data_IF_295475142647
#
_entry.id   IF_295475142647
#
_cell.length_a   1.000
_cell.length_b   1.000
_cell.length_c   1.000
_cell.angle_alpha   90.00
_cell.angle_beta   90.00
_cell.angle_gamma   90.00
#
_symmetry.space_group_name_H-M   'P 1'
#
loop_
_entity.id
_entity.type
_entity.pdbx_description
1 polymer ?
#
# COMPACT_ATOMS: atom_id res chain seq x y z
N UNK A 1 -10.38 -17.85 -0.93
CA UNK A 1 -9.73 -17.49 -0.21
C UNK A 1 -9.72 -15.95 -0.65
N UNK A 2 -10.77 -14.97 -0.72
CA UNK A 2 -10.88 -13.87 -1.25
C UNK A 2 -11.13 -13.08 -0.34
N UNK A 3 -11.48 -13.33 0.87
CA UNK A 3 -12.46 -13.03 1.83
C UNK A 3 -11.30 -12.00 3.02
N UNK A 4 -10.20 -13.14 3.12
CA UNK A 4 -9.24 -12.46 4.04
C UNK A 4 -8.60 -11.20 3.44
N UNK A 5 -8.12 -11.11 2.47
CA UNK A 5 -7.56 -9.72 1.92
C UNK A 5 -8.59 -8.65 2.46
N UNK A 6 -9.85 -8.99 2.13
CA UNK A 6 -10.99 -7.77 2.11
C UNK A 6 -10.76 -7.59 3.60
N UNK A 7 -11.16 -8.96 4.62
CA UNK A 7 -11.06 -8.24 5.95
C UNK A 7 -9.96 -7.63 6.65
N UNK A 8 -8.49 -8.28 6.04
CA UNK A 8 -7.36 -7.23 6.20
C UNK A 8 -7.85 -5.90 6.61
N UNK A 9 -8.03 -5.08 5.11
CA UNK A 9 -8.56 -3.86 4.76
C UNK A 9 -9.30 -2.94 5.52
N UNK A 10 -10.49 -4.26 5.79
CA UNK A 10 -11.58 -3.57 7.07
C UNK A 10 -11.17 -3.42 7.93
N UNK A 11 -10.13 -4.48 9.20
CA UNK A 11 -9.63 -4.22 10.48
C UNK A 11 -8.71 -3.28 10.39
N UNK A 12 -8.11 -3.16 9.02
CA UNK A 12 -7.05 -1.68 9.10
C UNK A 12 -7.76 -0.17 9.34
N UNK A 13 -9.03 -0.43 8.31
CA UNK A 13 -9.95 1.39 8.35
C UNK A 13 -10.86 0.91 9.58
N UNK A 14 -11.09 -0.02 10.03
CA UNK A 14 -11.92 -0.16 11.59
C UNK A 14 -10.80 0.05 12.93
N UNK A 15 -9.74 -0.04 13.07
CA UNK A 15 -8.96 -0.13 13.78
C UNK A 15 -8.55 1.42 13.90
N UNK A 16 -7.83 2.03 12.80
CA UNK A 16 -7.31 3.25 12.62
C UNK A 16 -8.62 4.21 12.95
N UNK A 17 -9.47 3.89 12.75
CA UNK A 17 -10.91 4.79 12.42
C UNK A 17 -11.22 5.41 14.14
N UNK A 18 -11.54 3.87 14.91
CA UNK A 18 -11.30 4.17 16.14
C UNK A 18 -10.40 4.48 17.13
N UNK A 19 -9.01 4.21 16.95
CA UNK A 19 -7.66 5.35 17.35
C UNK A 19 -7.50 6.44 16.95
N UNK A 20 -7.95 6.61 16.15
CA UNK A 20 -8.65 8.45 15.27
C UNK A 20 -9.65 9.07 16.22
N UNK A 21 -10.69 8.40 16.97
CA UNK A 21 -12.06 8.99 17.44
C UNK A 21 -11.10 8.88 18.75
N UNK A 22 -10.46 8.06 19.29
CA UNK A 22 -9.32 8.38 20.88
C UNK A 22 -8.55 9.02 20.85
N UNK A 23 -8.63 9.76 19.79
CA UNK A 23 -7.43 10.99 19.92
C UNK A 23 -5.85 10.31 19.78
N UNK A 24 -5.83 9.06 19.77
CA UNK A 24 -4.47 8.16 19.20
C UNK A 24 -3.88 8.51 18.64
N UNK A 25 -4.40 8.50 17.40
CA UNK A 25 -3.52 9.01 15.70
C UNK A 25 -4.09 10.39 15.43
N UNK A 26 -3.45 10.81 14.88
CA UNK A 26 -3.26 12.45 14.11
C UNK A 26 -3.76 12.34 12.94
N UNK A 27 -4.88 13.39 12.39
CA UNK A 27 -4.77 13.01 10.55
C UNK A 27 -3.99 12.73 9.72
N UNK A 28 -2.64 13.23 10.07
CA UNK A 28 -1.30 12.93 8.81
C UNK A 28 -1.11 11.26 9.39
N UNK A 29 -1.30 11.35 10.36
CA UNK A 29 -0.65 9.46 10.87
C UNK A 29 -1.44 8.30 10.34
N UNK A 30 -2.62 8.67 10.04
CA UNK A 30 -3.83 8.54 9.47
C UNK A 30 -3.30 8.28 8.07
N UNK A 31 -3.63 9.30 7.54
CA UNK A 31 -3.22 9.46 5.66
C UNK A 31 -1.72 8.16 5.77
N UNK A 32 -0.81 8.73 6.16
CA UNK A 32 0.10 8.11 5.92
C UNK A 32 -0.21 6.79 6.05
N UNK A 33 -1.21 6.02 6.99
CA UNK A 33 -1.09 4.58 7.04
C UNK A 33 -2.31 4.17 5.46
N UNK A 34 -2.62 5.10 4.89
CA UNK A 34 -3.75 5.23 3.70
C UNK A 34 -2.52 5.03 2.37
N UNK A 35 -1.37 6.20 2.42
CA UNK A 35 -0.53 6.17 1.49
C UNK A 35 -0.13 5.56 0.71
N UNK A 36 -0.03 4.49 0.99
CA UNK A 36 0.09 2.87 0.20
C UNK A 36 -0.69 2.72 -0.73
N UNK A 37 -2.13 2.88 -0.19
CA UNK A 37 -3.12 2.28 -0.62
C UNK A 37 -3.81 3.16 -1.94
N UNK A 38 -3.31 4.94 -1.60
CA UNK A 38 -3.68 5.46 -2.70
C UNK A 38 -2.51 5.34 -3.59
N UNK A 39 -1.61 5.37 -3.29
CA UNK A 39 -0.26 5.03 -4.29
C UNK A 39 -0.69 3.82 -5.14
N UNK A 40 -1.29 2.79 -4.74
CA UNK A 40 -1.64 1.75 -5.66
C UNK A 40 -2.48 2.40 -6.82
N UNK A 41 -3.92 3.09 -6.33
CA UNK A 41 -4.65 3.46 -6.66
C UNK A 41 -4.42 4.28 -7.67
N UNK A 42 -3.81 5.36 -7.08
CA UNK A 42 -3.09 6.30 -8.47
C UNK A 42 -2.44 5.59 -9.34
N UNK A 43 -1.39 4.62 -9.11
CA UNK A 43 -0.96 3.61 -10.61
C UNK A 43 -1.83 3.16 -11.20
N UNK A 44 -2.45 2.31 -10.68
CA UNK A 44 -3.91 1.79 -11.20
C UNK A 44 -4.89 2.83 -12.29
N UNK A 45 -5.02 3.59 -11.65
CA UNK A 45 -6.01 5.15 -12.81
C UNK A 45 -4.41 5.28 -13.61
N UNK A 46 -3.04 5.55 -13.34
CA UNK A 46 -2.75 6.08 -14.54
C UNK A 46 -2.69 5.00 -15.44
N UNK A 47 -2.18 3.77 -15.34
CA UNK A 47 -2.58 2.62 -15.93
C UNK A 47 -3.79 2.57 -16.90
N UNK A 48 -4.84 2.78 -16.25
CA UNK A 48 -5.66 2.94 -17.19
C UNK A 48 -6.09 4.14 -17.99
N UNK A 49 -5.55 5.07 -17.84
CA UNK A 49 -5.68 6.38 -18.25
C UNK A 49 -4.40 5.94 -20.07
N UNK A 50 -3.47 5.34 -19.54
CA UNK A 50 -2.55 5.00 -20.39
C UNK A 50 -3.18 3.36 -21.71
N UNK A 51 -4.46 2.73 -21.63
CA UNK A 51 -4.78 1.74 -21.61
C UNK A 51 -3.85 0.30 -21.97
N UNK A 52 -2.54 0.41 -20.85
CA UNK A 52 -1.83 -0.63 -20.83
C UNK A 52 -2.15 -1.93 -20.17
N UNK A 53 -3.35 -1.93 -19.78
CA UNK A 53 -4.20 -3.06 -19.08
C UNK A 53 -3.84 -4.46 -19.90
N UNK A 54 -4.31 -4.31 -21.03
CA UNK A 54 -3.62 -5.74 -21.63
C UNK A 54 -2.80 -6.28 -21.67
N UNK A 55 -1.85 -6.27 -20.66
CA UNK A 55 -0.28 -7.25 -20.92
C UNK A 55 -0.34 -6.58 -18.98
N UNK A 56 -0.54 -6.12 -18.39
CA UNK A 56 -0.03 -6.42 -17.03
C UNK A 56 -1.15 -7.35 -15.93
N UNK A 57 -0.30 -8.27 -15.45
CA UNK A 57 -0.50 -8.99 -14.86
C UNK A 57 -0.26 -8.80 -13.67
N UNK A 58 -1.39 -8.73 -12.74
CA UNK A 58 -1.56 -7.50 -11.14
C UNK A 58 -0.80 -9.03 -10.18
N UNK A 59 0.47 -7.97 -10.53
CA UNK A 59 1.81 -9.16 -9.57
C UNK A 59 1.93 -8.98 -8.31
N UNK A 60 1.75 -9.96 -7.18
CA UNK A 60 1.70 -9.99 -5.60
C UNK A 60 3.36 -8.48 -5.70
N UNK A 61 3.19 -7.63 -4.85
CA UNK A 61 4.10 -6.77 -4.57
C UNK A 61 4.66 -6.96 -3.39
N UNK A 62 6.15 -7.19 -3.31
CA UNK A 62 6.71 -7.78 -2.10
C UNK A 62 6.89 -6.92 -1.39
N UNK A 63 7.09 -6.04 -1.23
CA UNK A 63 7.06 -4.32 -0.64
C UNK A 63 5.36 -4.12 -0.03
N UNK A 64 4.15 -4.63 -0.76
CA UNK A 64 2.77 -4.32 -0.20
C UNK A 64 2.92 -5.33 0.88
N UNK A 65 3.10 -6.49 0.95
CA UNK A 65 3.09 -7.48 1.72
C UNK A 65 3.79 -7.14 2.80
N UNK A 66 4.88 -6.68 2.79
CA UNK A 66 5.97 -5.81 4.15
C UNK A 66 5.41 -5.04 4.85
N UNK A 67 4.71 -3.82 4.37
CA UNK A 67 4.26 -2.53 4.28
C UNK A 67 2.85 -3.39 5.18
N UNK A 68 2.17 -4.41 4.64
CA UNK A 68 0.90 -4.67 5.47
C UNK A 68 0.94 -5.36 6.58
N UNK A 69 1.91 -6.27 6.81
CA UNK A 69 2.71 -6.58 8.04
C UNK A 69 3.22 -5.11 9.10
N UNK A 70 3.68 -4.40 8.80
CA UNK A 70 4.13 -3.13 9.69
C UNK A 70 2.91 -2.45 9.90
N UNK A 71 2.16 -2.48 9.18
CA UNK A 71 0.94 -1.58 9.59
C UNK A 71 0.26 -2.05 10.86
N UNK A 72 -0.20 -3.60 10.61
CA UNK A 72 -0.74 -4.20 11.51
C UNK A 72 0.22 -4.32 13.05
N UNK A 73 1.74 -4.52 13.02
CA UNK A 73 2.34 -3.88 14.00
C UNK A 73 2.04 -2.82 14.66
N UNK A 74 2.05 -1.52 14.22
CA UNK A 74 1.91 -0.28 14.40
C UNK A 74 0.32 0.31 15.00
N UNK A 75 -0.78 -0.75 14.34
CA UNK A 75 -1.99 -0.73 15.09
C UNK A 75 -2.24 -1.30 16.44
N UNK A 76 -1.55 -2.40 16.09
CA UNK A 76 -1.26 -3.15 17.64
C UNK A 76 -0.68 -2.82 18.75
N UNK A 77 0.75 -2.07 18.58
CA UNK A 77 1.02 -1.45 19.13
C UNK A 77 0.44 0.02 20.18
N UNK A 78 -0.32 1.06 18.84
CA UNK A 78 -1.07 1.74 19.20
C UNK A 78 -2.38 1.30 20.23
N UNK A 79 -2.92 0.25 19.93
CA UNK A 79 -3.44 -0.58 20.79
C UNK A 79 -3.29 -1.30 22.15
N UNK A 80 -1.70 -1.10 22.35
CA UNK A 80 -1.39 -1.30 23.49
C UNK A 80 -0.66 -0.04 23.97
N UNK A 81 -1.45 1.34 23.84
CA UNK A 81 -1.12 2.74 24.30
C UNK A 81 0.41 2.76 24.35
N UNK A 82 0.84 2.53 23.35
CA UNK A 82 2.63 2.77 22.37
C UNK A 82 2.84 3.91 21.87
N UNK A 83 2.88 4.94 21.77
CA UNK A 83 3.41 5.82 21.18
C UNK A 83 4.75 5.90 20.33
N UNK A 84 3.90 5.70 19.03
CA UNK A 84 4.99 5.59 18.00
C UNK A 84 5.48 7.14 17.70
N UNK A 85 6.80 7.20 17.13
CA UNK A 85 7.17 8.52 16.98
C UNK A 85 6.79 9.08 15.90
N UNK A 86 7.07 10.01 15.06
CA UNK A 86 6.45 10.23 13.99
C UNK A 86 7.49 9.86 12.72
N UNK A 87 8.84 9.61 13.03
CA UNK A 87 9.67 8.77 11.63
C UNK A 87 8.87 7.70 11.56
N UNK A 88 8.66 6.58 11.87
CA UNK A 88 7.49 5.47 11.55
C UNK A 88 6.77 5.59 11.05
N UNK A 89 5.72 6.61 10.68
CA UNK A 89 4.92 7.05 9.97
C UNK A 89 5.36 7.77 8.66
N UNK A 90 6.75 8.37 8.63
CA UNK A 90 7.77 8.79 7.85
C UNK A 90 7.89 7.79 6.96
N UNK A 91 8.42 6.54 7.50
CA UNK A 91 8.53 5.30 6.56
C UNK A 91 7.46 4.73 6.29
N UNK A 92 6.51 4.58 6.55
CA UNK A 92 4.95 4.34 5.56
C UNK A 92 4.98 4.71 4.42
N UNK A 93 5.90 6.13 4.33
CA UNK A 93 5.13 7.00 3.15
C UNK A 93 6.60 6.42 1.99
N UNK A 94 7.43 6.30 2.68
CA UNK A 94 8.81 5.97 2.11
C UNK A 94 8.27 4.54 1.05
N UNK A 95 7.71 3.45 1.95
CA UNK A 95 7.80 2.44 1.84
C UNK A 95 6.70 2.41 0.57
N UNK A 96 5.25 3.00 0.55
CA UNK A 96 4.38 3.59 -0.16
C UNK A 96 5.25 4.02 -1.73
N UNK A 97 5.93 5.02 -1.86
CA UNK A 97 6.52 5.46 -2.62
C UNK A 97 7.56 4.07 -3.48
N UNK A 98 8.41 3.10 -2.54
CA UNK A 98 9.10 2.05 -2.65
C UNK A 98 8.34 1.03 -3.99
N UNK A 99 7.12 0.84 -3.30
CA UNK A 99 5.82 0.14 -3.94
C UNK A 99 5.80 0.76 -5.04
N UNK A 100 5.22 2.24 -5.25
CA UNK A 100 4.83 2.74 -6.58
C UNK A 100 6.71 2.71 -7.84
N UNK A 101 7.75 2.68 -7.11
CA UNK A 101 8.91 2.68 -7.67
C UNK A 101 8.83 1.23 -8.53
N UNK A 102 8.61 0.26 -7.72
CA UNK A 102 8.70 -1.21 -7.89
C UNK A 102 7.49 -1.59 -8.95
N UNK A 103 6.47 -1.33 -9.07
CA UNK A 103 4.76 -0.97 -9.89
C UNK A 103 5.52 -0.51 -11.38
N UNK A 104 5.72 0.79 -11.32
CA UNK A 104 6.97 1.49 -12.41
C UNK A 104 7.59 1.18 -13.11
N UNK A 105 8.69 0.29 -12.31
CA UNK A 105 9.68 -0.45 -12.82
C UNK A 105 9.41 -1.45 -14.01
N UNK A 106 8.52 -2.38 -13.21
CA UNK A 106 7.82 -3.51 -13.69
C UNK A 106 7.30 -3.11 -14.84
N UNK A 107 6.28 -1.99 -14.61
CA UNK A 107 5.78 -1.65 -16.33
C UNK A 107 6.84 -1.39 -17.06
N UNK A 108 7.48 -0.38 -16.91
CA UNK A 108 8.94 -0.70 -17.75
C UNK A 108 9.77 -1.07 -18.38
N UNK A 109 10.11 -2.52 -17.58
CA UNK A 109 10.77 -3.49 -18.46
C UNK A 109 9.94 -4.39 -19.30
N UNK A 110 8.37 -4.51 -18.97
CA UNK A 110 7.13 -5.16 -19.72
C UNK A 110 7.20 -4.23 -20.77
N UNK A 111 7.31 -2.84 -20.91
CA UNK A 111 7.21 -2.37 -22.22
C UNK A 111 8.59 -2.39 -23.21
N UNK A 112 9.61 -2.35 -22.66
CA UNK A 112 11.11 -3.04 -23.49
C UNK A 112 11.35 -4.03 -23.93
N UNK A 113 10.57 -5.10 -23.49
CA UNK A 113 10.60 -6.41 -24.37
C UNK A 113 10.28 -6.30 -25.60
N UNK A 114 10.46 -7.05 -26.58
CA UNK A 114 10.88 -6.67 -27.92
C UNK A 114 9.07 -7.70 -28.34
N UNK A 115 8.40 -7.30 -29.37
CA UNK A 115 6.93 -8.43 -29.08
C UNK A 115 7.10 -9.84 -29.38
N UNK A 116 8.41 -10.60 -29.40
CA UNK A 116 8.81 -11.68 -29.69
C UNK A 116 8.93 -12.51 -28.66
N UNK A 117 8.69 -12.26 -26.79
CA UNK A 117 8.35 -13.24 -26.01
C UNK A 117 6.98 -13.31 -25.67
N UNK A 118 6.16 -12.80 -26.38
CA UNK A 118 4.67 -13.05 -25.91
C UNK A 118 3.81 -14.22 -26.39
N UNK A 119 4.56 -15.21 -26.77
CA UNK A 119 3.65 -16.64 -27.28
C UNK A 119 3.89 -17.65 -26.26
#
# INVERSE_FOLDING_TARGET
AFLDPIMVKFFVFFAGGVLYLEGRLLTWELCTLFARDISICVFGIYLGIVKGWKGYECKAIFWGKLTTAAQFLVLIGLTLHFAFPGYVYLLFVMMGGFAFLELLAGYRKKTNLPPTELE
#
